data_IF_833997453859
#
_entry.id   IF_833997453859
#
_cell.length_a   1.000
_cell.length_b   1.000
_cell.length_c   1.000
_cell.angle_alpha   90.00
_cell.angle_beta   90.00
_cell.angle_gamma   90.00
#
_symmetry.space_group_name_H-M   'P 1'
#
loop_
_entity.id
_entity.type
_entity.pdbx_description
1 polymer ?
#
# COMPACT_ATOMS: atom_id res chain seq x y z
N UNK A 1 -20.49 42.50 32.88
CA UNK A 1 -21.78 42.70 33.52
C UNK A 1 -22.15 41.01 32.29
N UNK A 2 -22.72 40.00 33.25
CA UNK A 2 -22.94 38.91 32.41
C UNK A 2 -24.46 39.08 32.24
N UNK A 3 -24.99 38.27 30.94
CA UNK A 3 -26.21 38.16 30.30
C UNK A 3 -26.52 36.93 30.01
N UNK A 4 -27.84 36.04 30.73
CA UNK A 4 -27.88 34.74 30.24
C UNK A 4 -28.56 34.16 29.41
N UNK A 5 -29.08 32.97 28.82
CA UNK A 5 -29.26 32.35 28.12
C UNK A 5 -30.55 32.36 28.44
N UNK A 6 -31.80 31.79 27.44
CA UNK A 6 -33.09 31.19 27.38
C UNK A 6 -33.70 31.49 26.03
N UNK A 7 -33.52 30.65 25.15
CA UNK A 7 -34.88 29.82 24.66
C UNK A 7 -34.74 29.30 23.22
N UNK A 8 -35.13 27.88 22.90
CA UNK A 8 -35.85 26.90 23.29
C UNK A 8 -35.35 25.64 22.66
N UNK A 9 -35.60 24.18 23.62
CA UNK A 9 -35.72 22.86 23.17
C UNK A 9 -37.12 23.03 22.06
N UNK A 10 -36.88 22.41 21.14
CA UNK A 10 -37.94 21.16 20.52
C UNK A 10 -37.86 20.74 19.20
N UNK A 11 -37.56 19.00 18.62
CA UNK A 11 -38.43 18.60 17.74
C UNK A 11 -36.75 18.12 16.84
N UNK A 12 -36.46 16.96 16.33
CA UNK A 12 -37.05 15.45 16.17
C UNK A 12 -36.73 14.93 16.39
N UNK A 13 -36.60 13.72 17.17
CA UNK A 13 -36.34 12.22 16.97
C UNK A 13 -37.06 12.08 15.88
N UNK A 14 -36.87 11.32 15.01
CA UNK A 14 -37.69 10.61 13.90
C UNK A 14 -37.14 10.18 12.81
N UNK A 15 -36.40 8.77 12.80
CA UNK A 15 -36.46 8.50 11.31
C UNK A 15 -35.56 6.92 11.60
N UNK A 16 -36.19 6.66 12.26
CA UNK A 16 -36.43 5.32 11.87
C UNK A 16 -36.80 4.34 10.75
N UNK A 17 -35.78 3.36 10.32
CA UNK A 17 -36.60 2.33 9.35
C UNK A 17 -36.88 2.61 8.10
N UNK A 18 -35.93 2.56 7.05
CA UNK A 18 -35.90 2.09 5.46
C UNK A 18 -34.79 1.72 5.05
N UNK A 19 -34.99 -0.33 5.37
CA UNK A 19 -34.02 -0.71 4.87
C UNK A 19 -34.01 -1.93 5.12
N UNK A 20 -34.96 -2.98 5.24
CA UNK A 20 -35.85 -4.25 5.88
C UNK A 20 -36.78 -4.67 4.73
N UNK A 21 -36.82 -4.55 3.88
CA UNK A 21 -37.90 -5.08 3.13
C UNK A 21 -37.39 -5.48 1.40
N UNK A 22 -36.10 -6.07 1.64
CA UNK A 22 -36.14 -6.93 0.31
C UNK A 22 -35.10 -8.00 0.72
N UNK A 23 -35.28 -9.32 1.10
CA UNK A 23 -34.82 -10.48 1.48
C UNK A 23 -35.75 -11.56 2.44
N UNK A 24 -37.05 -12.16 1.39
CA UNK A 24 -37.57 -13.04 1.81
C UNK A 24 -37.47 -14.27 0.13
N UNK A 25 -37.38 -15.52 0.76
CA UNK A 25 -37.90 -16.51 0.01
C UNK A 25 -36.34 -16.75 -1.16
N UNK A 26 -35.45 -18.18 -0.13
CA UNK A 26 -35.58 -19.56 -0.87
C UNK A 26 -34.80 -19.93 -0.27
N UNK A 27 -36.03 -21.12 0.69
CA UNK A 27 -35.24 -22.38 1.11
C UNK A 27 -35.87 -23.99 0.20
N UNK A 28 -35.20 -24.43 -0.38
CA UNK A 28 -35.44 -25.75 -0.24
C UNK A 28 -33.64 -26.58 -1.03
N UNK A 29 -33.44 -27.37 0.17
CA UNK A 29 -33.56 -29.06 -0.25
C UNK A 29 -32.79 -29.54 -0.80
N UNK A 30 -31.71 -30.04 -1.09
CA UNK A 30 -31.36 -31.57 -1.39
C UNK A 30 -30.35 -32.24 -0.62
N UNK A 31 -30.37 -32.95 -0.19
CA UNK A 31 -29.53 -34.31 0.55
C UNK A 31 -29.23 -34.93 -0.27
N UNK A 32 -27.75 -35.23 -0.68
CA UNK A 32 -27.55 -37.09 -1.17
C UNK A 32 -26.28 -36.92 -1.02
N UNK A 33 -25.54 -37.78 -1.11
CA UNK A 33 -25.36 -39.60 -0.21
C UNK A 33 -24.21 -39.81 -0.45
N UNK A 34 -23.66 -40.92 0.62
CA UNK A 34 -22.82 -41.71 0.59
C UNK A 34 -22.13 -42.44 -0.27
N UNK A 35 -20.81 -42.28 -0.80
CA UNK A 35 -20.47 -43.44 -1.91
C UNK A 35 -18.93 -43.53 -1.85
N UNK A 36 -18.38 -44.56 -0.60
CA UNK A 36 -17.05 -44.85 -1.19
C UNK A 36 -17.27 -45.85 -2.26
N UNK A 37 -15.92 -45.85 -3.07
CA UNK A 37 -14.96 -46.97 -3.83
C UNK A 37 -13.59 -46.60 -3.61
N UNK A 38 -13.02 -48.13 -3.47
CA UNK A 38 -11.53 -48.16 -3.06
C UNK A 38 -11.34 -49.31 -4.25
N UNK A 39 -9.41 -48.72 -4.44
CA UNK A 39 -9.05 -49.81 -5.11
C UNK A 39 -9.18 -50.01 -6.60
N UNK A 40 -7.92 -50.25 -7.59
CA UNK A 40 -6.89 -51.11 -7.61
C UNK A 40 -5.85 -50.86 -8.39
N UNK A 41 -4.86 -51.72 -7.43
CA UNK A 41 -3.53 -51.48 -8.65
C UNK A 41 -3.48 -51.63 -9.56
N UNK A 42 -2.23 -51.13 -10.08
CA UNK A 42 -1.92 -51.37 -11.37
C UNK A 42 -0.13 -50.97 -11.62
N UNK A 43 1.12 -51.72 -11.83
CA UNK A 43 2.00 -51.93 -11.86
C UNK A 43 2.59 -51.91 -12.98
N UNK A 44 3.72 -51.20 -13.75
CA UNK A 44 4.81 -52.29 -14.87
C UNK A 44 5.19 -51.22 -15.54
N UNK A 45 6.35 -51.51 -15.82
CA UNK A 45 7.34 -51.45 -17.08
C UNK A 45 8.10 -49.91 -17.08
N UNK A 46 9.29 -49.98 -16.53
CA UNK A 46 10.60 -49.71 -16.95
C UNK A 46 11.34 -50.42 -18.19
N UNK A 47 12.08 -50.49 -18.82
CA UNK A 47 13.39 -49.64 -19.38
C UNK A 47 13.32 -49.91 -20.97
N UNK A 48 14.00 -48.67 -21.01
CA UNK A 48 15.40 -49.02 -21.90
C UNK A 48 15.46 -47.74 -23.01
N UNK A 49 16.93 -46.63 -23.24
CA UNK A 49 18.05 -47.31 -22.97
C UNK A 49 18.44 -47.21 -24.32
N UNK A 50 19.45 -46.20 -24.51
CA UNK A 50 20.42 -46.01 -25.82
C UNK A 50 20.28 -45.12 -26.79
N UNK A 51 20.87 -44.04 -27.34
CA UNK A 51 21.15 -43.72 -28.80
C UNK A 51 21.70 -42.32 -28.83
N UNK A 52 23.11 -42.40 -28.72
CA UNK A 52 24.25 -41.42 -29.03
C UNK A 52 23.95 -41.39 -30.79
N UNK A 53 24.03 -40.23 -31.38
CA UNK A 53 24.66 -39.62 -32.19
C UNK A 53 25.07 -38.38 -32.67
N UNK A 54 26.42 -37.63 -32.62
CA UNK A 54 26.94 -36.57 -33.23
C UNK A 54 26.52 -36.52 -34.64
N UNK A 55 27.14 -35.22 -35.20
CA UNK A 55 27.48 -34.91 -36.85
C UNK A 55 26.67 -34.08 -37.27
N UNK A 56 26.58 -32.32 -37.40
CA UNK A 56 27.43 -31.60 -38.13
C UNK A 56 26.77 -31.53 -39.01
N UNK A 57 26.69 -30.02 -39.59
CA UNK A 57 27.19 -29.23 -40.60
C UNK A 57 26.34 -27.85 -41.07
N UNK A 58 27.36 -26.79 -41.27
CA UNK A 58 26.70 -25.74 -42.13
C UNK A 58 25.36 -24.85 -42.33
N UNK A 59 25.06 -23.61 -42.23
CA UNK A 59 25.10 -22.68 -42.59
C UNK A 59 24.30 -22.57 -44.07
N UNK A 60 23.39 -22.35 -44.18
CA UNK A 60 22.85 -21.81 -45.03
C UNK A 60 21.46 -19.88 -45.07
N UNK A 61 22.24 -19.03 -45.72
CA UNK A 61 21.81 -17.68 -45.99
C UNK A 61 20.27 -17.76 -46.23
N UNK A 62 19.94 -16.28 -45.72
CA UNK A 62 18.94 -15.66 -46.02
C UNK A 62 17.68 -15.41 -46.36
N UNK A 63 16.70 -15.02 -45.83
CA UNK A 63 15.25 -14.52 -46.21
C UNK A 63 14.74 -13.53 -45.28
N UNK A 64 14.68 -12.17 -45.07
CA UNK A 64 13.78 -11.14 -45.09
C UNK A 64 12.42 -11.17 -44.47
N UNK A 65 11.88 -11.46 -43.27
CA UNK A 65 10.65 -11.14 -42.87
C UNK A 65 10.78 -9.38 -42.27
N UNK A 66 9.39 -9.20 -43.08
CA UNK A 66 8.59 -7.57 -42.62
C UNK A 66 8.49 -7.81 -40.84
N UNK A 67 8.52 -6.68 -39.71
CA UNK A 67 7.89 -6.63 -38.49
C UNK A 67 6.50 -6.34 -38.74
N UNK A 68 5.42 -7.59 -38.64
CA UNK A 68 4.35 -7.55 -38.26
C UNK A 68 3.94 -6.72 -36.74
N UNK A 69 3.74 -5.02 -36.40
CA UNK A 69 2.96 -5.06 -35.45
C UNK A 69 2.39 -6.08 -34.65
N UNK A 70 2.43 -6.56 -32.96
CA UNK A 70 2.05 -6.64 -31.85
C UNK A 70 1.78 -5.87 -31.45
N UNK A 71 -0.01 -5.39 -31.54
CA UNK A 71 -0.40 -4.72 -30.43
C UNK A 71 -0.84 -5.58 -29.30
N UNK A 72 0.34 -5.24 -28.28
CA UNK A 72 -0.04 -6.06 -27.24
C UNK A 72 -1.11 -5.31 -26.57
N UNK A 73 -2.26 -6.23 -26.46
CA UNK A 73 -3.70 -6.20 -25.71
C UNK A 73 -3.32 -5.91 -24.20
N UNK A 74 -3.70 -4.96 -23.12
CA UNK A 74 -3.39 -4.81 -21.84
C UNK A 74 -3.41 -6.03 -20.82
N UNK A 75 -2.47 -6.29 -20.21
CA UNK A 75 -2.40 -7.49 -19.28
C UNK A 75 -3.44 -7.19 -18.13
N UNK A 76 -4.45 -8.28 -17.83
CA UNK A 76 -5.21 -8.55 -17.01
C UNK A 76 -4.97 -8.77 -15.83
N UNK A 77 -5.03 -7.76 -14.38
CA UNK A 77 -4.21 -7.85 -12.98
C UNK A 77 -4.67 -9.13 -12.24
N UNK A 78 -3.90 -10.30 -13.13
CA UNK A 78 -3.85 -11.38 -11.95
C UNK A 78 -3.52 -11.27 -11.14
N UNK A 79 -4.65 -11.67 -9.79
CA UNK A 79 -4.94 -11.88 -8.11
C UNK A 79 -3.36 -12.89 -8.15
N UNK A 80 -2.45 -12.82 -7.03
CA UNK A 80 -1.65 -13.90 -7.21
C UNK A 80 -2.52 -15.38 -6.18
N UNK A 81 -1.87 -16.08 -7.06
CA UNK A 81 -2.24 -17.42 -6.80
C UNK A 81 -1.49 -17.73 -5.69
N UNK A 82 -2.33 -18.02 -4.82
CA UNK A 82 -1.62 -18.14 -3.16
C UNK A 82 -1.28 -19.92 -2.99
N UNK A 83 0.42 -20.10 -2.99
CA UNK A 83 0.86 -21.45 -2.36
C UNK A 83 0.64 -21.54 -1.54
N UNK A 84 0.38 -22.97 -1.05
CA UNK A 84 0.61 -22.88 0.99
C UNK A 84 1.81 -22.80 1.46
N UNK A 85 2.50 -22.49 0.82
CA UNK A 85 4.11 -22.34 1.48
C UNK A 85 4.65 -21.06 2.06
N UNK A 86 3.97 -20.02 1.25
CA UNK A 86 4.04 -18.68 1.68
C UNK A 86 2.98 -17.98 2.68
N UNK A 87 3.41 -16.94 3.25
CA UNK A 87 2.36 -16.42 4.02
C UNK A 87 1.51 -15.40 3.43
N UNK A 88 0.77 -14.38 3.18
CA UNK A 88 -0.29 -13.65 2.77
C UNK A 88 -0.21 -12.27 3.11
N UNK A 89 0.47 -11.15 2.97
CA UNK A 89 0.42 -9.61 3.81
C UNK A 89 -0.16 -8.75 2.83
N UNK A 90 -0.74 -8.03 3.28
CA UNK A 90 -1.60 -6.63 3.11
C UNK A 90 -0.90 -5.43 3.52
N UNK A 91 -0.60 -4.59 2.33
CA UNK A 91 -0.07 -3.18 2.61
C UNK A 91 -1.16 -2.22 2.63
N UNK A 92 -1.30 -1.23 3.61
CA UNK A 92 -2.28 -0.06 3.89
C UNK A 92 -1.99 1.01 4.01
N UNK A 93 -2.52 2.05 3.03
CA UNK A 93 -2.15 3.72 3.40
C UNK A 93 -3.09 4.41 4.30
N UNK A 94 -2.93 5.00 5.50
CA UNK A 94 -3.63 5.96 5.85
C UNK A 94 -3.21 7.00 6.47
N UNK A 95 -4.07 8.20 6.73
CA UNK A 95 -3.72 9.40 7.37
C UNK A 95 -4.52 9.57 8.63
N UNK A 96 -3.88 9.52 9.91
CA UNK A 96 -4.42 10.17 11.06
C UNK A 96 -4.80 11.37 11.50
N UNK A 97 -3.87 12.66 10.44
CA UNK A 97 -4.66 14.02 11.29
C UNK A 97 -3.83 15.10 9.66
N UNK A 98 -5.08 15.76 9.59
CA UNK A 98 -4.82 17.16 8.15
C UNK A 98 -5.51 18.54 9.19
N UNK A 99 -5.03 19.04 9.86
CA UNK A 99 -5.50 20.39 10.23
C UNK A 99 -4.29 20.99 9.07
N UNK A 100 -5.56 20.96 7.94
CA UNK A 100 -5.35 22.10 6.93
C UNK A 100 -6.12 22.72 6.32
N UNK A 101 -7.07 23.45 6.93
CA UNK A 101 -8.27 24.39 6.65
C UNK A 101 -7.50 25.17 5.21
N UNK A 102 -7.00 25.49 4.70
CA UNK A 102 -6.80 25.85 3.33
C UNK A 102 -6.13 24.39 2.33
N UNK A 103 -5.84 23.78 2.35
CA UNK A 103 -5.97 22.37 1.38
C UNK A 103 -6.73 22.01 0.80
N UNK A 104 -7.44 21.49 -0.12
CA UNK A 104 -8.40 20.45 -0.60
C UNK A 104 -7.84 18.91 -0.98
N UNK A 105 -6.49 18.73 -1.37
CA UNK A 105 -6.10 17.73 -1.31
C UNK A 105 -4.67 17.76 -1.35
N UNK A 106 -3.59 16.36 -0.94
CA UNK A 106 -2.77 16.30 -1.23
C UNK A 106 -2.10 14.67 -1.84
N UNK A 107 -2.08 14.81 -3.22
CA UNK A 107 -1.92 13.87 -4.02
C UNK A 107 -0.37 13.05 -4.16
N UNK A 108 -0.61 11.96 -3.34
CA UNK A 108 0.89 11.33 -2.99
C UNK A 108 0.79 10.62 -3.73
N UNK A 109 2.00 10.34 -4.44
CA UNK A 109 1.91 9.18 -5.75
C UNK A 109 3.07 8.27 -4.88
N UNK A 110 2.49 7.10 -5.37
CA UNK A 110 3.72 5.69 -4.78
C UNK A 110 3.86 5.02 -6.00
N UNK A 111 5.27 4.93 -6.14
CA UNK A 111 5.66 4.07 -7.43
C UNK A 111 6.22 2.86 -7.49
N UNK A 112 6.64 2.49 -5.92
CA UNK A 112 7.14 1.03 -6.10
C UNK A 112 7.26 0.99 -4.20
N UNK A 113 7.32 0.04 -3.79
CA UNK A 113 7.11 -0.72 -2.16
C UNK A 113 8.15 -1.84 -2.38
N UNK A 114 8.84 -1.61 -1.44
CA UNK A 114 9.81 -3.13 -1.30
C UNK A 114 9.86 -3.21 -0.02
N UNK A 115 10.54 -4.80 0.35
CA UNK A 115 10.71 -5.48 1.66
C UNK A 115 11.80 -5.76 1.76
N UNK A 116 12.82 -5.60 2.90
CA UNK A 116 13.86 -6.75 2.82
C UNK A 116 13.84 -7.81 3.47
N UNK A 117 14.52 -8.93 3.09
CA UNK A 117 15.08 -9.93 4.03
C UNK A 117 16.45 -9.98 4.07
N UNK A 118 17.03 -10.04 5.39
CA UNK A 118 18.24 -9.72 5.68
C UNK A 118 19.28 -11.31 4.47
N UNK A 119 18.87 -12.30 4.37
CA UNK A 119 18.93 -13.28 3.87
C UNK A 119 18.86 -13.39 2.73
N UNK A 120 17.62 -12.98 1.94
CA UNK A 120 17.37 -12.75 0.88
C UNK A 120 17.47 -11.61 0.13
N UNK A 121 17.60 -10.31 0.81
CA UNK A 121 17.65 -9.39 -0.35
C UNK A 121 16.42 -8.63 0.11
N UNK A 122 16.24 -7.68 -1.40
CA UNK A 122 14.65 -6.65 -1.27
C UNK A 122 14.06 -7.69 -2.39
N UNK A 123 13.02 -7.49 -2.03
CA UNK A 123 11.53 -8.22 -2.95
C UNK A 123 10.76 -6.77 -2.97
N UNK A 124 10.28 -6.34 -4.13
CA UNK A 124 9.47 -5.76 -4.58
C UNK A 124 7.84 -6.34 -4.39
N UNK A 125 6.96 -5.44 -3.80
CA UNK A 125 5.50 -5.82 -3.22
C UNK A 125 4.59 -5.26 -4.52
N UNK A 126 5.07 -4.72 -4.61
CA UNK A 126 4.02 -3.32 -5.58
C UNK A 126 5.12 -2.39 -6.59
N UNK A 127 4.56 -2.14 -7.94
CA UNK A 127 5.54 -1.86 -8.75
C UNK A 127 4.61 -0.39 -9.77
N UNK A 128 4.64 0.10 -9.99
CA UNK A 128 3.95 1.19 -11.05
C UNK A 128 3.05 2.29 -10.33
N UNK A 129 3.06 3.61 -10.70
CA UNK A 129 2.63 5.00 -10.10
C UNK A 129 1.03 4.35 -9.46
N UNK A 130 0.98 5.23 -8.35
CA UNK A 130 -0.37 4.88 -7.62
C UNK A 130 -0.51 6.32 -6.76
N UNK A 131 -1.72 6.80 -7.21
CA UNK A 131 -1.81 7.91 -6.48
C UNK A 131 -2.74 7.90 -5.79
N UNK A 132 -2.51 8.75 -4.10
CA UNK A 132 -3.47 8.27 -3.36
C UNK A 132 -3.69 9.71 -2.47
N UNK A 133 -4.78 10.46 -2.07
CA UNK A 133 -5.29 11.54 -1.79
C UNK A 133 -5.66 11.52 -0.16
N UNK A 134 -4.49 12.08 0.48
CA UNK A 134 -4.36 11.46 1.79
C UNK A 134 -5.47 12.67 2.53
N UNK A 135 -5.43 13.86 2.07
CA UNK A 135 -7.18 14.56 2.55
C UNK A 135 -8.30 13.53 2.33
N UNK A 136 -8.40 12.81 1.65
CA UNK A 136 -9.64 12.10 1.61
C UNK A 136 -9.51 11.00 2.70
N UNK A 137 -8.61 10.29 2.30
CA UNK A 137 -8.02 9.29 3.44
C UNK A 137 -8.67 9.70 4.54
N UNK A 138 -8.07 10.75 4.94
CA UNK A 138 -8.13 11.23 6.53
C UNK A 138 -9.58 11.66 7.29
N UNK A 139 -10.28 11.75 6.06
CA UNK A 139 -11.63 12.58 5.97
C UNK A 139 -12.73 11.27 5.96
N UNK A 140 -12.41 10.36 5.26
CA UNK A 140 -13.26 8.99 4.85
C UNK A 140 -12.90 8.13 6.90
N UNK A 141 -11.76 8.66 7.15
CA UNK A 141 -11.54 7.69 8.53
C UNK A 141 -11.01 6.11 8.05
N UNK A 142 -10.64 5.70 6.93
CA UNK A 142 -10.68 4.21 6.45
C UNK A 142 -9.28 4.42 5.81
N UNK A 143 -8.45 2.66 5.94
CA UNK A 143 -7.25 2.88 5.11
C UNK A 143 -8.02 2.29 4.01
N UNK A 144 -6.93 2.82 3.19
CA UNK A 144 -6.90 2.66 1.52
C UNK A 144 -5.78 1.64 0.89
N UNK A 145 -5.54 0.80 -0.18
CA UNK A 145 -5.39 -0.42 -0.35
C UNK A 145 -3.63 -0.15 -0.94
N UNK A 146 -2.66 -0.45 -0.68
CA UNK A 146 -1.62 -0.31 -1.61
C UNK A 146 -1.02 -1.46 -2.00
N UNK A 147 -1.03 -2.73 -1.58
CA UNK A 147 -0.34 -4.16 -2.37
C UNK A 147 -1.08 -5.11 -1.17
N UNK A 148 -1.27 -6.34 -1.99
CA UNK A 148 -1.37 -7.44 -1.26
C UNK A 148 -0.23 -8.30 -2.19
N UNK A 149 0.53 -9.23 -1.37
CA UNK A 149 1.99 -9.90 -1.74
C UNK A 149 1.99 -11.32 -1.04
N UNK A 150 2.08 -12.58 -1.86
CA UNK A 150 2.79 -13.87 -1.07
C UNK A 150 4.03 -13.42 -0.85
N UNK A 151 4.47 -13.51 0.93
CA UNK A 151 6.27 -13.38 0.73
C UNK A 151 6.35 -14.67 1.47
N UNK A 152 7.51 -15.55 1.51
CA UNK A 152 8.67 -16.44 1.67
C UNK A 152 8.48 -16.35 3.22
N UNK A 153 8.12 -17.38 4.45
CA UNK A 153 8.43 -17.64 6.07
C UNK A 153 9.36 -16.86 6.19
N UNK A 154 9.79 -15.85 7.00
CA UNK A 154 11.07 -15.26 7.96
C UNK A 154 10.46 -13.91 8.47
N UNK A 155 11.44 -13.02 8.45
CA UNK A 155 11.58 -11.81 8.94
C UNK A 155 12.18 -10.89 7.90
N UNK A 156 11.35 -9.75 7.61
CA UNK A 156 11.88 -8.48 6.80
C UNK A 156 11.89 -7.44 8.18
N UNK A 157 13.01 -7.01 8.02
CA UNK A 157 13.52 -5.52 8.47
C UNK A 157 13.42 -4.45 8.06
N UNK A 158 13.62 -4.64 6.77
CA UNK A 158 13.18 -2.89 6.29
C UNK A 158 11.96 -2.81 5.12
N UNK A 159 11.23 -1.33 5.11
CA UNK A 159 10.59 -1.32 4.10
C UNK A 159 11.23 0.06 3.68
N UNK A 160 11.00 0.28 1.86
CA UNK A 160 11.23 1.01 1.40
C UNK A 160 9.62 1.41 0.66
N UNK A 161 9.71 2.50 0.36
CA UNK A 161 8.74 2.99 -0.72
C UNK A 161 9.54 4.30 -1.57
N UNK A 162 9.46 4.40 -2.77
CA UNK A 162 9.71 4.92 -3.64
C UNK A 162 8.57 6.45 -3.72
N UNK A 163 8.67 7.11 -3.54
CA UNK A 163 7.63 8.34 -3.94
C UNK A 163 7.89 9.26 -4.97
N UNK A 164 6.68 9.13 -5.55
CA UNK A 164 6.81 10.13 -7.05
C UNK A 164 6.41 11.29 -6.69
N UNK A 165 5.35 12.12 -7.54
CA UNK A 165 5.19 13.49 -7.03
C UNK A 165 4.37 13.67 -5.98
N UNK A 166 4.01 14.82 -4.65
CA UNK A 166 3.26 15.26 -4.20
C UNK A 166 2.84 16.32 -4.69
N UNK A 167 1.72 16.75 -4.66
CA UNK A 167 0.58 17.43 -5.45
C UNK A 167 -0.48 18.22 -4.15
N UNK A 168 -0.32 19.40 -4.42
CA UNK A 168 -0.97 19.68 -3.72
C UNK A 168 -1.78 21.05 -4.23
N UNK A 169 -3.05 20.81 -3.91
CA UNK A 169 -4.15 21.35 -4.42
C UNK A 169 -5.30 22.10 -3.28
N UNK A 170 -5.06 23.75 -3.03
CA UNK A 170 -5.79 24.62 -2.44
C UNK A 170 -6.92 24.68 -2.53
N UNK A 171 -8.14 25.18 -1.22
CA UNK A 171 -9.09 25.46 -1.54
C UNK A 171 -9.38 27.10 -1.89
N UNK A 172 -10.35 26.77 -3.54
CA UNK A 172 -10.45 27.93 -4.10
C UNK A 172 -9.83 28.15 -5.46
N UNK A 173 -8.20 27.08 -5.41
CA UNK A 173 -7.15 27.14 -6.55
C UNK A 173 -7.91 26.45 -7.47
N UNK A 174 -7.81 26.85 -8.59
CA UNK A 174 -7.49 25.98 -10.17
C UNK A 174 -6.24 25.31 -10.51
N UNK A 175 -5.28 25.95 -9.55
CA UNK A 175 -3.63 25.40 -9.84
C UNK A 175 -3.00 24.79 -9.01
N UNK A 176 -2.51 23.30 -9.68
CA UNK A 176 -2.06 22.20 -8.54
C UNK A 176 -0.35 22.89 -8.12
N UNK A 177 -0.16 22.87 -6.98
CA UNK A 177 1.17 22.94 -7.15
C UNK A 177 2.26 21.33 -6.28
N UNK A 178 3.33 21.55 -7.05
CA UNK A 178 4.08 20.32 -6.78
C UNK A 178 5.00 20.69 -5.26
N UNK A 179 4.67 19.99 -3.77
CA UNK A 179 5.81 20.21 -2.85
C UNK A 179 6.94 19.45 -3.68
N UNK A 180 7.96 20.07 -2.97
CA UNK A 180 9.61 19.67 -3.12
C UNK A 180 9.69 18.42 -1.71
N UNK A 181 9.94 17.19 -2.28
CA UNK A 181 10.64 16.13 -1.48
C UNK A 181 11.99 16.37 -1.20
N UNK A 182 12.37 16.14 0.04
CA UNK A 182 13.88 15.62 0.39
C UNK A 182 14.43 15.14 -0.10
N UNK A 183 13.89 13.70 -0.74
CA UNK A 183 14.17 12.52 -0.97
C UNK A 183 13.48 11.82 -2.34
N UNK A 184 12.99 11.22 -3.32
CA UNK A 184 12.33 10.29 -4.17
C UNK A 184 12.05 8.73 -3.35
N UNK A 185 12.83 8.26 -2.38
CA UNK A 185 12.60 7.25 -1.70
C UNK A 185 13.25 7.31 -0.12
N UNK A 186 11.81 6.61 0.51
CA UNK A 186 12.02 6.97 2.03
C UNK A 186 12.57 4.79 2.40
N UNK A 187 13.19 4.94 3.01
CA UNK A 187 13.91 3.87 3.92
C UNK A 187 13.78 3.42 5.38
N UNK A 188 12.85 3.09 5.64
CA UNK A 188 12.61 2.98 6.91
C UNK A 188 13.01 1.66 7.37
N UNK A 189 13.71 1.62 9.24
CA UNK A 189 13.36 0.13 9.57
C UNK A 189 12.27 -0.63 9.81
N UNK A 190 11.71 -1.60 9.88
CA UNK A 190 10.56 -2.05 9.86
C UNK A 190 10.91 -3.41 11.12
N UNK A 191 9.75 -4.83 11.05
CA UNK A 191 9.72 -5.92 11.37
C UNK A 191 8.53 -6.36 11.27
N UNK A 192 8.45 -6.87 10.20
CA UNK A 192 7.35 -7.57 9.74
C UNK A 192 7.75 -9.03 9.77
N UNK A 193 6.83 -9.98 10.33
CA UNK A 193 6.78 -11.58 10.58
C UNK A 193 6.01 -12.47 9.66
N UNK A 194 6.40 -13.06 8.73
CA UNK A 194 5.54 -13.96 7.37
C UNK A 194 5.78 -15.39 8.07
N UNK A 195 5.04 -15.74 8.54
CA UNK A 195 4.55 -17.27 8.53
C UNK A 195 3.52 -17.63 7.63
N UNK A 196 4.18 -19.56 7.52
CA UNK A 196 3.32 -20.13 6.11
C UNK A 196 1.94 -20.50 6.66
N UNK A 197 1.14 -20.01 5.67
CA UNK A 197 -0.49 -20.22 5.11
C UNK A 197 -0.87 -19.35 6.89
N UNK A 198 -0.72 -18.17 6.94
CA UNK A 198 -1.47 -16.83 7.69
C UNK A 198 -1.00 -15.45 6.94
N UNK A 199 -1.62 -14.54 7.58
CA UNK A 199 -1.99 -13.51 6.87
C UNK A 199 -1.28 -12.21 8.15
N UNK A 200 -0.59 -11.55 7.80
CA UNK A 200 0.36 -10.01 8.19
C UNK A 200 -0.36 -9.42 6.98
N UNK A 201 -0.15 -7.93 8.40
CA UNK A 201 -0.45 -6.43 7.64
C UNK A 201 0.71 -5.68 8.08
N UNK A 202 0.81 -4.69 7.22
CA UNK A 202 1.38 -3.66 7.26
C UNK A 202 1.03 -2.16 6.96
N UNK A 203 0.87 -1.37 7.59
CA UNK A 203 0.07 0.11 7.79
C UNK A 203 0.77 1.24 8.13
N UNK A 204 0.67 1.99 6.96
CA UNK A 204 1.43 2.95 7.03
C UNK A 204 0.60 4.11 6.99
N UNK A 205 1.04 5.30 8.16
CA UNK A 205 0.21 6.25 8.24
C UNK A 205 0.76 7.21 8.10
N UNK A 206 0.83 8.26 7.06
CA UNK A 206 1.12 9.45 6.67
C UNK A 206 1.02 10.69 7.45
N UNK A 207 2.09 11.07 8.07
CA UNK A 207 1.06 12.12 9.21
C UNK A 207 1.49 13.43 8.37
N UNK A 208 0.34 13.86 7.57
CA UNK A 208 0.41 14.77 6.31
C UNK A 208 0.37 16.21 6.78
N UNK A 209 -0.10 16.37 8.38
CA UNK A 209 0.21 17.58 8.75
C UNK A 209 1.46 18.01 9.35
N UNK A 210 2.38 17.07 9.95
CA UNK A 210 3.57 16.70 10.26
C UNK A 210 4.54 17.02 9.28
N UNK A 211 3.87 16.45 7.55
CA UNK A 211 5.06 16.53 6.68
C UNK A 211 5.05 17.78 5.51
N UNK A 212 4.15 18.11 5.91
CA UNK A 212 3.63 19.74 4.84
C UNK A 212 3.81 20.69 5.51
N UNK A 213 5.10 21.41 4.72
CA UNK A 213 5.54 22.90 5.22
C UNK A 213 5.15 24.29 4.15
N UNK A 214 5.36 25.09 4.80
CA UNK A 214 5.76 26.47 3.62
C UNK A 214 6.83 26.86 3.46
N UNK A 215 8.06 26.86 2.80
CA UNK A 215 9.10 27.77 2.28
C UNK A 215 9.16 29.03 2.88
N UNK A 216 9.78 29.67 3.26
CA UNK A 216 10.04 31.58 2.90
C UNK A 216 9.50 31.96 1.27
N UNK A 217 9.40 31.52 0.68
CA UNK A 217 9.48 31.76 -0.96
C UNK A 217 7.81 31.80 -0.81
N UNK A 218 6.96 30.75 -0.09
CA UNK A 218 5.46 30.43 -0.39
C UNK A 218 5.62 28.98 -1.07
N UNK A 219 6.53 28.43 -1.78
CA UNK A 219 6.60 26.88 -2.08
C UNK A 219 6.26 25.92 -0.91
N UNK A 220 5.77 24.94 -1.41
CA UNK A 220 5.47 23.45 -0.39
C UNK A 220 6.78 22.83 -0.51
N UNK A 221 6.69 22.16 0.86
CA UNK A 221 7.94 21.32 0.88
C UNK A 221 7.11 19.94 1.64
N UNK A 222 7.41 18.81 1.18
CA UNK A 222 6.81 17.41 1.70
C UNK A 222 7.91 16.84 2.18
N UNK A 223 7.87 16.54 3.51
CA UNK A 223 9.16 16.14 4.86
C UNK A 223 8.17 15.16 5.18
N UNK A 224 8.19 13.91 4.52
CA UNK A 224 7.45 12.57 5.41
C UNK A 224 7.66 12.50 6.59
N UNK A 225 6.74 12.79 7.35
CA UNK A 225 6.41 12.01 8.89
C UNK A 225 5.54 10.80 9.06
N UNK A 226 5.83 9.70 8.90
CA UNK A 226 4.88 8.42 8.92
C UNK A 226 4.96 7.73 10.43
N UNK A 227 3.50 6.62 10.58
CA UNK A 227 4.19 5.68 11.42
C UNK A 227 3.62 4.20 10.74
N UNK A 228 4.65 3.34 11.06
CA UNK A 228 4.93 1.98 10.56
C UNK A 228 4.21 1.12 11.64
N UNK A 229 2.55 0.21 11.37
CA UNK A 229 2.50 -0.77 12.23
C UNK A 229 2.09 -2.27 11.56
N UNK A 230 3.18 -2.95 12.37
CA UNK A 230 2.45 -4.34 11.76
C UNK A 230 2.40 -5.35 12.59
N UNK A 231 1.01 -6.17 12.06
CA UNK A 231 0.68 -7.02 12.69
C UNK A 231 1.20 -8.25 11.75
N UNK A 232 1.40 -9.94 12.87
CA UNK A 232 1.33 -11.01 12.48
C UNK A 232 -0.07 -11.59 12.92
N UNK A 233 -0.44 -13.00 12.94
CA UNK A 233 -1.32 -14.08 12.76
C UNK A 233 -2.79 -12.62 12.43
N UNK A 234 -3.07 -12.40 11.42
CA UNK A 234 -4.32 -11.40 11.22
C UNK A 234 -5.51 -12.30 10.85
N UNK A 235 -6.21 -12.49 11.65
CA UNK A 235 -7.77 -13.11 11.67
C UNK A 235 -8.59 -13.10 9.77
N UNK A 236 -8.34 -12.21 9.44
CA UNK A 236 -8.84 -11.73 7.70
C UNK A 236 -8.73 -10.64 7.76
N UNK A 237 -8.63 -9.96 6.22
CA UNK A 237 -8.48 -8.09 5.82
C UNK A 237 -9.26 -8.65 4.72
N UNK A 238 -9.96 -7.73 4.45
CA UNK A 238 -10.82 -7.51 3.41
C UNK A 238 -10.60 -5.73 2.48
N UNK A 239 -10.46 -6.22 1.00
CA UNK A 239 -10.17 -5.12 0.49
C UNK A 239 -11.43 -4.79 -0.50
N UNK A 240 -12.20 -3.53 -0.25
CA UNK A 240 -13.90 -3.30 -0.96
C UNK A 240 -13.59 -2.21 -1.67
N UNK A 241 -13.34 -1.82 -3.12
CA UNK A 241 -13.39 -0.40 -3.69
C UNK A 241 -11.94 0.41 -3.15
N UNK A 242 -11.03 -0.21 -2.88
CA UNK A 242 -9.78 0.02 -2.56
C UNK A 242 -9.42 0.20 -1.15
N UNK A 243 -10.55 0.57 -0.01
CA UNK A 243 -10.46 0.49 0.95
C UNK A 243 -10.34 -0.83 1.68
N UNK A 244 -9.49 -0.94 2.80
CA UNK A 244 -9.07 -1.70 3.46
C UNK A 244 -9.86 -2.03 4.90
N UNK A 245 -9.95 -2.82 5.39
CA UNK A 245 -10.37 -3.36 6.64
C UNK A 245 -9.28 -4.67 6.89
N UNK A 246 -8.89 -4.82 7.99
CA UNK A 246 -8.35 -5.65 8.96
C UNK A 246 -8.57 -6.34 10.41
N UNK A 247 -8.55 -7.45 10.20
CA UNK A 247 -9.75 -7.62 11.80
C UNK A 247 -8.32 -8.81 12.13
N UNK A 248 -8.11 -8.18 13.50
CA UNK A 248 -7.28 -9.22 14.59
C UNK A 248 -5.80 -9.32 14.42
N UNK A 249 -4.94 -9.83 14.83
CA UNK A 249 -3.39 -9.97 14.68
C UNK A 249 -3.09 -9.35 15.60
N UNK A 250 -1.39 -9.69 15.64
CA UNK A 250 -0.97 -9.83 16.91
C UNK A 250 -0.05 -8.60 16.71
N UNK A 251 0.24 -7.49 16.77
CA UNK A 251 1.42 -6.17 16.64
C UNK A 251 2.83 -6.98 17.08
N UNK A 252 3.53 -6.51 15.83
CA UNK A 252 4.94 -6.88 15.76
C UNK A 252 5.76 -5.48 16.11
N UNK A 253 5.44 -4.93 15.13
CA UNK A 253 6.34 -3.54 15.23
C UNK A 253 5.15 -2.53 15.36
N UNK A 254 5.86 -0.87 15.40
CA UNK A 254 5.29 0.13 16.01
C UNK A 254 6.57 1.25 16.04
N UNK A 255 6.87 1.85 15.12
CA UNK A 255 7.54 3.10 15.28
C UNK A 255 6.83 4.05 14.06
N UNK A 256 7.98 4.95 14.74
CA UNK A 256 7.37 6.62 13.74
C UNK A 256 8.81 7.00 13.22
N UNK A 257 8.49 7.49 12.09
CA UNK A 257 9.89 8.09 11.62
C UNK A 257 9.69 8.97 10.48
N UNK A 258 10.45 10.31 10.49
CA UNK A 258 10.36 11.41 10.08
C UNK A 258 11.41 11.70 8.64
N UNK A 259 11.57 12.36 7.42
CA UNK A 259 12.80 12.74 6.77
C UNK A 259 13.21 13.75 6.78
N UNK A 260 14.80 13.72 7.14
CA UNK A 260 15.65 15.01 7.27
C UNK A 260 15.59 15.72 5.95
N UNK A 261 15.90 16.93 5.99
CA UNK A 261 15.96 18.08 4.70
C UNK A 261 17.44 17.17 3.54
N UNK A 262 18.04 16.19 4.14
CA UNK A 262 18.85 15.56 3.24
C UNK A 262 18.33 14.28 2.65
N UNK A 263 17.09 13.62 2.66
CA UNK A 263 16.46 12.44 2.30
C UNK A 263 16.59 11.17 3.72
N UNK A 264 17.10 11.66 4.48
CA UNK A 264 17.51 10.20 5.31
C UNK A 264 16.44 10.37 6.15
N UNK A 265 15.74 8.91 6.87
CA UNK A 265 14.40 8.72 8.02
C UNK A 265 15.58 8.75 9.17
N UNK A 266 14.90 9.20 10.05
CA UNK A 266 14.69 9.39 11.42
C UNK A 266 13.54 8.78 12.48
N UNK A 267 14.73 7.97 13.49
CA UNK A 267 13.66 7.73 14.24
C UNK A 267 12.77 8.86 14.85
N UNK A 268 11.45 8.75 15.27
CA UNK A 268 10.58 9.66 15.80
C UNK A 268 11.26 11.44 15.34
N UNK A 269 11.72 11.48 14.47
CA UNK A 269 12.48 13.00 13.54
C UNK A 269 10.87 13.63 13.10
N UNK A 270 11.08 14.60 13.33
CA UNK A 270 9.87 15.88 13.20
C UNK A 270 10.49 16.98 13.11
N UNK A 271 10.27 17.45 12.16
CA UNK A 271 10.72 19.48 12.05
C UNK A 271 10.04 20.19 13.13
N UNK A 272 10.80 20.82 13.72
CA UNK A 272 10.18 21.96 14.94
C UNK A 272 9.31 23.11 14.02
N UNK A 273 8.37 23.45 14.79
CA UNK A 273 7.40 24.07 13.94
C UNK A 273 7.81 25.88 14.04
N UNK A 274 8.98 25.95 14.49
CA UNK A 274 9.82 27.81 14.25
C UNK A 274 11.03 27.26 13.38
N UNK A 275 11.56 25.90 13.06
CA UNK A 275 12.45 26.06 11.65
C UNK A 275 11.97 26.73 10.45
N UNK A 276 12.65 27.73 10.39
CA UNK A 276 12.99 28.29 8.49
C UNK A 276 13.33 27.36 7.88
N UNK A 277 12.46 27.31 6.36
CA UNK A 277 12.68 26.32 5.49
C UNK A 277 12.90 27.74 4.29
N UNK A 278 13.79 27.11 3.54
CA UNK A 278 14.31 27.75 2.15
C UNK A 278 15.08 26.07 1.11
N UNK A 279 14.38 27.01 -0.55
CA UNK A 279 14.67 26.09 -1.44
C UNK A 279 15.84 26.89 -1.57
N UNK A 280 16.78 26.24 -1.72
CA UNK A 280 18.15 27.06 -2.65
C UNK A 280 18.98 25.72 -3.59
N UNK A 281 19.01 26.14 -4.58
CA UNK A 281 19.43 25.28 -5.99
C UNK A 281 19.00 23.82 -5.61
N UNK A 282 17.91 24.02 -5.31
CA UNK A 282 16.91 22.41 -5.55
C UNK A 282 17.17 22.09 -4.45
N UNK A 283 17.64 22.14 -3.08
CA UNK A 283 17.79 21.40 -1.78
C UNK A 283 17.27 22.49 -0.89
N UNK A 284 16.49 21.40 0.43
CA UNK A 284 15.89 21.91 1.41
C UNK A 284 17.15 22.76 2.13
N UNK A 285 17.19 23.52 2.78
CA UNK A 285 17.57 24.08 4.07
C UNK A 285 16.64 24.76 5.26
N UNK A 286 17.31 23.77 6.32
CA UNK A 286 16.64 24.08 7.54
C UNK A 286 17.66 25.34 8.23
N UNK A 287 16.89 26.20 8.61
CA UNK A 287 17.50 27.57 9.37
C UNK A 287 17.08 27.16 10.76
N UNK A 288 17.74 27.27 11.69
CA UNK A 288 17.28 27.40 13.33
C UNK A 288 17.46 28.50 13.22
N UNK A 289 15.99 28.82 14.38
CA UNK A 289 15.82 30.36 14.96
C UNK A 289 16.78 30.03 15.76
#
# INVERSE_FOLDING_TARGET
>A
MKKYYLIGIAGIIVLLAVGLLLYSTNQDIEKSDTGAQKQENGAGFAPTANGDAKEESAAKTGSVKSPKGSTQTPSERGSPTASKSQGRVIFALKDEFVSIDQINSILFTVNEIQVQNPAKGWVTVMTGPKVYDLVKIYKSGTMEFLSEFYLDPGTYNQLRMVVGKVIIIKKGSASPEEAKLPSGELKIPARLQIVKGENSSVEIDILSEKSLHTATDGKYIFMPVLRVETRSNVTSFQVRQNLVTIIGGTPVYDASFGMDENGNAKDNYRLSPAAKLEIVDDKIKITPQ
#
